data_IF_629361078306
#
_entry.id   IF_629361078306
#
_cell.length_a   1.000
_cell.length_b   1.000
_cell.length_c   1.000
_cell.angle_alpha   90.00
_cell.angle_beta   90.00
_cell.angle_gamma   90.00
#
_symmetry.space_group_name_H-M   'P 1'
#
loop_
_entity.id
_entity.type
_entity.pdbx_description
1 polymer ?
#
# COMPACT_ATOMS: atom_id res chain seq x y z
N UNK A 1 -18.54 6.18 5.26
CA UNK A 1 -16.88 5.47 4.59
C UNK A 1 -15.48 6.10 5.56
N UNK A 2 -14.53 5.57 5.26
CA UNK A 2 -13.08 6.13 5.98
C UNK A 2 -13.04 7.75 4.52
N UNK A 3 -11.90 8.22 5.14
CA UNK A 3 -11.85 10.10 4.25
C UNK A 3 -11.15 9.87 3.40
N UNK A 4 -10.37 8.50 3.40
CA UNK A 4 -9.35 8.19 2.36
C UNK A 4 -9.07 6.79 2.40
N UNK A 5 -9.13 6.06 0.90
CA UNK A 5 -9.52 4.45 0.55
C UNK A 5 -8.49 4.67 -0.51
N UNK A 6 -7.33 3.89 -0.22
CA UNK A 6 -6.42 2.99 -1.35
C UNK A 6 -6.96 2.45 -1.34
N UNK A 7 -7.33 2.14 -3.03
CA UNK A 7 -7.17 1.10 -3.52
C UNK A 7 -6.98 1.10 -5.49
N UNK A 8 -6.08 0.32 -5.91
CA UNK A 8 -5.59 0.10 -7.41
C UNK A 8 -6.59 0.52 -7.94
N UNK A 9 -7.73 -0.29 -7.95
CA UNK A 9 -8.69 -0.16 -9.22
C UNK A 9 -9.88 1.12 -8.66
N UNK A 10 -9.23 2.22 -7.83
CA UNK A 10 -10.15 2.93 -7.59
C UNK A 10 -11.12 4.03 -8.88
N UNK A 11 -10.14 3.94 -10.31
CA UNK A 11 -10.83 4.49 -11.50
C UNK A 11 -11.56 3.82 -11.55
N UNK A 12 -11.88 2.35 -11.56
CA UNK A 12 -13.51 2.06 -12.01
C UNK A 12 -14.37 1.83 -10.78
N UNK A 13 -14.11 1.85 -9.63
CA UNK A 13 -14.74 2.16 -8.42
C UNK A 13 -15.73 3.31 -8.40
N UNK A 14 -14.72 4.46 -8.71
CA UNK A 14 -15.09 5.53 -9.07
C UNK A 14 -16.35 5.95 -10.28
N UNK A 15 -15.89 5.72 -11.19
CA UNK A 15 -16.78 5.21 -12.74
C UNK A 15 -17.47 4.64 -12.15
N UNK A 16 -17.74 3.06 -11.61
CA UNK A 16 -18.81 2.79 -11.44
C UNK A 16 -19.99 3.25 -10.42
N UNK A 17 -19.74 4.53 -9.13
CA UNK A 17 -20.23 4.66 -8.23
C UNK A 17 -20.84 6.14 -9.07
N UNK A 18 -20.45 6.55 -10.27
CA UNK A 18 -21.38 7.89 -10.57
C UNK A 18 -22.55 7.29 -11.59
N UNK A 19 -22.49 5.60 -11.89
CA UNK A 19 -23.79 5.71 -12.07
C UNK A 19 -24.22 4.86 -11.34
N UNK A 20 -24.39 4.60 -9.78
CA UNK A 20 -25.06 4.68 -8.80
C UNK A 20 -26.39 5.44 -8.45
N UNK A 21 -27.32 4.52 -7.65
CA UNK A 21 -28.32 5.84 -7.20
C UNK A 21 -27.99 6.90 -5.92
N UNK A 22 -28.47 8.06 -5.57
CA UNK A 22 -28.33 8.99 -5.34
C UNK A 22 -27.59 8.42 -3.66
N UNK A 23 -28.29 7.50 -3.11
CA UNK A 23 -28.04 6.76 -1.93
C UNK A 23 -26.70 6.87 -1.59
N UNK A 24 -26.49 5.82 -2.77
CA UNK A 24 -24.84 5.22 -3.05
C UNK A 24 -23.58 6.29 -2.80
N UNK A 25 -24.11 7.37 -3.84
CA UNK A 25 -23.02 7.50 -4.09
C UNK A 25 -22.60 8.81 -2.88
N UNK A 26 -24.23 9.51 -1.94
CA UNK A 26 -23.76 9.99 -1.24
C UNK A 26 -23.35 9.72 0.58
N UNK A 27 -23.20 7.82 0.35
CA UNK A 27 -22.10 7.34 1.21
C UNK A 27 -20.85 7.58 1.04
N UNK A 28 -20.07 7.61 -0.32
CA UNK A 28 -18.92 8.18 -0.50
C UNK A 28 -18.73 9.52 -1.01
N UNK A 29 -19.32 9.98 -0.75
CA UNK A 29 -19.09 11.54 -0.44
C UNK A 29 -17.94 12.20 -0.17
N UNK A 30 -17.80 11.63 0.99
CA UNK A 30 -16.65 12.12 1.79
C UNK A 30 -15.32 11.91 1.37
N UNK A 31 -15.39 11.00 0.61
CA UNK A 31 -14.47 9.47 0.69
C UNK A 31 -13.24 10.06 -0.63
N UNK A 32 -11.99 10.54 -0.36
CA UNK A 32 -11.22 10.13 -1.46
C UNK A 32 -10.78 8.85 -2.34
N UNK A 33 -10.87 8.52 -3.20
CA UNK A 33 -10.61 7.33 -3.96
C UNK A 33 -9.36 7.56 -4.38
N UNK A 34 -8.26 7.10 -4.15
CA UNK A 34 -7.15 7.30 -4.95
C UNK A 34 -6.11 5.78 -5.06
N UNK A 35 -5.67 6.01 -5.89
CA UNK A 35 -4.81 4.97 -6.22
C UNK A 35 -3.69 4.87 -5.33
N UNK A 36 -2.62 3.78 -5.08
CA UNK A 36 -1.13 4.07 -4.62
C UNK A 36 -0.59 4.57 -5.90
N UNK A 37 0.61 5.43 -5.23
CA UNK A 37 1.21 6.24 -5.97
C UNK A 37 2.52 5.77 -7.29
N UNK A 38 2.67 4.26 -6.47
CA UNK A 38 3.71 3.66 -7.42
C UNK A 38 2.96 3.13 -8.41
N UNK A 39 1.50 2.40 -8.26
CA UNK A 39 0.46 2.37 -9.06
C UNK A 39 -0.02 3.30 -10.67
N UNK A 40 0.06 4.56 -9.70
CA UNK A 40 -0.65 5.45 -10.79
C UNK A 40 0.58 5.48 -11.65
N UNK A 41 2.67 5.66 -10.93
CA UNK A 41 3.09 6.10 -11.78
C UNK A 41 3.62 4.76 -12.81
N UNK A 42 3.17 3.52 -12.49
CA UNK A 42 3.66 2.42 -13.40
C UNK A 42 2.13 2.01 -14.44
N UNK A 43 1.29 2.24 -14.00
CA UNK A 43 -0.05 1.42 -14.48
C UNK A 43 -1.18 2.62 -15.25
N UNK A 44 -1.41 3.68 -14.80
CA UNK A 44 -2.22 4.66 -14.82
C UNK A 44 -1.83 6.32 -15.08
N UNK A 45 -0.55 6.26 -15.73
CA UNK A 45 -0.07 7.25 -15.74
C UNK A 45 -0.43 8.23 -16.94
N UNK A 46 -0.57 9.37 -16.91
CA UNK A 46 -1.23 10.64 -17.38
C UNK A 46 -1.54 9.96 -19.03
N UNK A 47 -0.56 9.30 -19.84
CA UNK A 47 -0.27 8.83 -21.43
C UNK A 47 -1.39 7.91 -21.62
N UNK A 48 -1.94 7.35 -20.65
CA UNK A 48 -2.73 6.07 -20.66
C UNK A 48 -4.08 6.20 -20.11
N UNK A 49 -4.34 6.40 -18.77
CA UNK A 49 -5.81 6.78 -18.44
C UNK A 49 -6.00 8.48 -17.76
N UNK A 50 -6.41 9.05 -18.92
CA UNK A 50 -6.71 10.46 -18.22
C UNK A 50 -7.98 10.87 -16.62
N UNK A 51 -8.38 9.32 -16.89
CA UNK A 51 -9.67 9.17 -15.43
C UNK A 51 -8.95 9.43 -14.40
N UNK A 52 -8.51 8.23 -14.42
CA UNK A 52 -7.22 8.41 -13.35
C UNK A 52 -6.73 9.49 -12.91
N UNK A 53 -6.03 9.82 -13.76
CA UNK A 53 -5.20 10.91 -13.63
C UNK A 53 -5.42 12.24 -13.17
N UNK A 54 -7.19 12.72 -13.11
CA UNK A 54 -7.99 13.21 -13.16
C UNK A 54 -9.13 13.41 -11.14
N UNK A 55 -8.68 11.99 -11.25
CA UNK A 55 -9.57 11.74 -10.00
C UNK A 55 -9.21 11.06 -8.72
N UNK A 56 -8.31 10.35 -9.34
CA UNK A 56 -7.40 9.11 -8.42
C UNK A 56 -5.79 9.48 -8.12
N UNK A 57 -4.89 10.11 -8.70
CA UNK A 57 -3.86 10.82 -8.39
C UNK A 57 -3.86 11.02 -6.95
N UNK A 58 -2.96 10.71 -5.91
CA UNK A 58 -2.62 10.91 -4.46
C UNK A 58 -2.09 12.45 -4.87
N UNK A 59 -0.68 12.56 -5.67
CA UNK A 59 -0.08 13.65 -5.88
C UNK A 59 -1.22 14.70 -6.33
N UNK A 60 -2.68 15.02 -6.01
CA UNK A 60 -3.24 15.95 -6.46
C UNK A 60 -4.07 16.63 -4.96
N UNK A 61 -3.84 16.05 -4.40
CA UNK A 61 -4.88 16.04 -2.53
C UNK A 61 -3.05 16.71 -1.76
N UNK A 62 -2.39 17.89 -1.55
CA UNK A 62 -2.45 18.21 -0.78
C UNK A 62 -2.24 17.51 0.76
N UNK A 63 -3.81 17.44 1.65
CA UNK A 63 -3.94 16.65 2.61
C UNK A 63 -3.16 15.13 3.01
N UNK A 64 -2.77 14.67 2.06
CA UNK A 64 -2.02 13.41 2.05
C UNK A 64 0.04 13.81 2.15
N UNK A 65 0.13 14.57 1.84
CA UNK A 65 1.47 15.35 2.40
C UNK A 65 1.80 15.81 4.03
N UNK A 66 2.66 15.32 4.48
CA UNK A 66 3.09 15.81 6.14
C UNK A 66 3.49 17.61 5.47
N UNK A 67 3.29 18.05 6.33
CA UNK A 67 2.63 19.74 6.58
C UNK A 67 4.27 20.33 6.84
N UNK A 68 4.90 19.57 8.19
CA UNK A 68 6.62 19.95 8.49
C UNK A 68 7.42 19.20 7.47
N UNK A 69 7.23 18.67 6.85
CA UNK A 69 8.28 17.97 5.51
C UNK A 69 8.03 18.04 4.19
N UNK A 70 8.74 19.20 3.55
CA UNK A 70 8.28 19.08 2.05
C UNK A 70 8.51 17.64 1.46
N UNK A 71 7.88 17.29 0.27
CA UNK A 71 7.59 15.97 -0.27
C UNK A 71 7.34 15.03 0.42
N UNK A 72 6.91 14.75 1.43
CA UNK A 72 7.08 13.31 2.26
C UNK A 72 5.47 13.62 2.46
N UNK A 73 5.21 12.17 2.32
CA UNK A 73 3.97 11.29 2.12
C UNK A 73 3.56 11.32 3.54
N UNK A 74 2.27 11.44 3.95
CA UNK A 74 1.84 11.22 5.38
C UNK A 74 2.09 9.75 5.77
N UNK A 75 1.36 8.84 4.77
CA UNK A 75 1.02 7.40 4.17
C UNK A 75 1.73 6.66 3.08
N UNK A 76 2.56 5.68 3.37
CA UNK A 76 3.16 4.82 3.32
C UNK A 76 2.64 4.06 2.34
N UNK A 77 1.32 3.73 1.24
CA UNK A 77 0.74 3.32 0.48
C UNK A 77 1.02 2.57 0.35
N UNK A 78 2.84 1.85 -0.63
CA UNK A 78 3.16 1.42 -1.22
C UNK A 78 3.63 0.39 -0.41
N UNK A 79 3.95 0.53 0.63
CA UNK A 79 4.20 -0.47 1.90
C UNK A 79 3.10 -1.53 2.61
N UNK A 80 2.20 -0.56 2.37
CA UNK A 80 1.04 -1.16 3.02
C UNK A 80 0.51 -1.94 1.71
N UNK A 81 0.58 -2.16 0.95
CA UNK A 81 0.53 -3.11 -0.72
C UNK A 81 0.88 -4.22 -0.33
N UNK A 82 2.07 -3.95 -0.49
CA UNK A 82 3.62 -4.96 0.15
C UNK A 82 3.16 -6.13 1.00
N UNK A 83 2.82 -5.40 2.64
CA UNK A 83 2.53 -6.00 3.59
C UNK A 83 1.62 -6.73 3.37
N UNK A 84 0.00 -6.32 2.76
CA UNK A 84 -1.05 -7.00 2.46
C UNK A 84 -1.04 -8.30 1.75
N UNK A 85 0.03 -7.70 0.77
CA UNK A 85 0.37 -8.98 -0.33
C UNK A 85 1.11 -10.20 0.41
N UNK A 86 1.76 -9.56 1.43
CA UNK A 86 2.09 -10.94 1.74
C UNK A 86 1.58 -11.41 3.05
N UNK A 87 0.72 -10.54 3.89
CA UNK A 87 -0.27 -11.27 5.09
C UNK A 87 -1.36 -11.90 4.12
N UNK A 88 -1.74 -11.35 2.83
CA UNK A 88 -2.86 -12.30 2.07
C UNK A 88 -2.73 -13.49 2.31
N UNK A 89 -1.16 -14.30 2.05
CA UNK A 89 -0.83 -15.72 1.69
C UNK A 89 -0.97 -16.31 3.60
N UNK A 90 -1.36 -15.82 4.25
CA UNK A 90 -1.68 -16.67 5.45
C UNK A 90 -3.11 -15.68 6.05
N UNK A 91 -3.85 -15.07 5.38
CA UNK A 91 -4.51 -15.04 5.78
C UNK A 91 -5.93 -16.08 6.45
N UNK A 92 -5.88 -17.26 5.92
CA UNK A 92 -6.58 -18.74 7.03
C UNK A 92 -6.10 -18.62 7.91
N UNK A 93 -5.07 -18.15 7.90
CA UNK A 93 -4.42 -18.67 8.95
C UNK A 93 -4.47 -18.00 10.56
N UNK A 94 -4.32 -16.83 10.13
CA UNK A 94 -4.55 -14.93 10.79
C UNK A 94 -6.01 -14.94 11.17
N UNK A 95 -7.03 -15.53 10.40
CA UNK A 95 -8.16 -15.40 10.81
C UNK A 95 -8.77 -15.44 11.81
N UNK A 96 -9.28 -14.53 12.68
CA UNK A 96 -10.11 -15.30 14.01
C UNK A 96 -8.89 -15.10 15.27
N UNK A 97 -7.29 -15.14 15.04
CA UNK A 97 -6.41 -14.53 16.05
C UNK A 97 -6.95 -13.14 16.85
N UNK A 98 -6.78 -13.80 18.04
CA UNK A 98 -6.84 -12.32 19.03
C UNK A 98 -5.35 -11.25 18.35
N UNK A 99 -5.39 -9.77 19.03
CA UNK A 99 -4.34 -8.93 19.01
C UNK A 99 -2.85 -10.09 19.11
N UNK A 100 -2.78 -10.25 20.92
CA UNK A 100 -1.63 -10.80 20.89
C UNK A 100 -1.09 -11.89 20.03
N UNK A 101 -2.14 -13.16 19.58
CA UNK A 101 -1.72 -14.31 18.70
C UNK A 101 -1.58 -13.99 17.20
N UNK A 102 -1.74 -12.52 16.55
CA UNK A 102 -1.78 -12.56 15.83
C UNK A 102 -0.10 -11.51 15.68
N UNK A 103 0.18 -10.69 16.72
CA UNK A 103 1.87 -10.17 16.43
C UNK A 103 2.53 -11.37 17.09
N UNK A 104 2.09 -12.17 18.28
CA UNK A 104 3.34 -12.84 18.33
C UNK A 104 3.20 -14.18 16.87
N UNK A 105 2.47 -14.18 16.70
CA UNK A 105 2.10 -15.24 15.20
C UNK A 105 3.12 -14.30 13.96
N UNK A 106 3.17 -13.07 13.84
CA UNK A 106 4.23 -12.39 12.47
C UNK A 106 5.07 -12.51 13.09
N UNK A 107 5.38 -12.04 14.35
CA UNK A 107 7.09 -12.30 15.27
C UNK A 107 7.78 -13.44 14.73
N UNK A 108 7.51 -14.59 14.64
CA UNK A 108 7.60 -15.83 14.51
C UNK A 108 7.87 -16.40 13.24
N UNK A 109 6.70 -15.83 12.10
CA UNK A 109 6.48 -16.29 10.52
C UNK A 109 7.41 -14.74 9.81
N UNK A 110 7.71 -13.94 10.70
CA UNK A 110 8.95 -13.04 9.82
C UNK A 110 10.42 -13.58 10.32
N UNK A 111 11.03 -13.66 11.38
CA UNK A 111 12.09 -14.96 11.82
C UNK A 111 11.93 -16.17 10.93
N UNK A 112 11.23 -17.06 11.15
CA UNK A 112 11.32 -18.10 10.14
C UNK A 112 11.64 -17.68 8.58
N UNK A 113 10.97 -16.46 8.07
CA UNK A 113 11.23 -16.04 6.97
C UNK A 113 12.57 -15.41 6.58
N UNK A 114 13.52 -14.49 7.18
CA UNK A 114 14.31 -14.45 6.97
C UNK A 114 15.35 -15.18 7.61
N UNK A 115 15.63 -16.39 8.21
CA UNK A 115 16.17 -17.42 8.18
C UNK A 115 15.95 -18.42 6.82
N UNK A 116 15.03 -18.45 6.82
CA UNK A 116 15.34 -19.33 5.14
C UNK A 116 15.47 -18.34 4.25
N UNK A 117 15.88 -16.84 4.03
CA UNK A 117 16.01 -15.95 3.02
C UNK A 117 17.52 -16.05 3.06
N UNK A 118 17.84 -16.20 4.20
CA UNK A 118 19.74 -16.18 4.48
C UNK A 118 20.63 -17.36 3.87
N UNK A 119 19.27 -18.69 4.52
CA UNK A 119 19.73 -19.93 3.86
C UNK A 119 19.78 -19.76 2.78
N UNK A 120 18.58 -19.37 1.55
CA UNK A 120 18.52 -19.72 0.18
C UNK A 120 20.02 -18.73 -0.26
N UNK A 121 19.89 -17.36 -0.37
CA UNK A 121 21.03 -16.88 -0.56
C UNK A 121 22.48 -17.66 -0.15
N UNK A 122 22.68 -17.99 0.99
CA UNK A 122 24.25 -18.73 1.03
C UNK A 122 24.30 -19.23 0.43
N UNK A 123 23.08 -21.04 -0.27
CA UNK A 123 22.86 -21.73 -1.38
C UNK A 123 23.19 -21.45 -2.28
N UNK A 124 22.35 -20.30 -3.36
CA UNK A 124 22.93 -19.02 -4.47
C UNK A 124 24.55 -18.54 -4.05
N UNK A 125 25.11 -18.89 -3.35
CA UNK A 125 26.43 -17.91 -2.81
C UNK A 125 26.15 -16.23 -3.20
N UNK A 126 25.18 -15.69 -3.37
CA UNK A 126 24.59 -14.24 -3.35
C UNK A 126 24.83 -13.70 -2.22
N UNK A 127 25.77 -12.87 -1.76
CA UNK A 127 26.18 -11.93 -0.74
C UNK A 127 25.78 -10.38 -0.92
N UNK A 128 24.57 -10.06 -0.11
CA UNK A 128 24.35 -8.83 -0.53
C UNK A 128 25.10 -7.83 0.70
N UNK A 129 25.80 -6.90 0.46
CA UNK A 129 26.13 -5.88 0.99
C UNK A 129 25.58 -5.64 2.13
N UNK A 130 26.00 -5.75 3.48
CA UNK A 130 25.01 -5.16 4.62
C UNK A 130 25.51 -3.29 4.78
N UNK A 131 25.32 -2.41 4.23
CA UNK A 131 25.54 -1.23 4.35
C UNK A 131 25.08 -0.70 5.81
N UNK A 132 26.18 -0.24 6.47
CA UNK A 132 25.47 0.14 7.60
C UNK A 132 24.81 1.39 7.50
N UNK A 133 23.92 1.88 8.01
CA UNK A 133 22.67 2.69 8.24
C UNK A 133 23.48 4.14 7.98
N UNK A 134 24.27 4.58 8.71
CA UNK A 134 25.58 5.84 8.55
C UNK A 134 25.81 5.96 7.21
N UNK A 135 26.09 5.05 6.33
CA UNK A 135 26.59 4.50 4.67
C UNK A 135 25.00 4.99 3.93
N UNK A 136 24.39 5.28 4.26
CA UNK A 136 22.89 5.20 3.44
C UNK A 136 22.41 6.81 4.06
N UNK A 137 22.93 7.59 4.81
CA UNK A 137 22.16 8.62 5.22
C UNK A 137 23.17 9.80 4.76
N UNK A 138 23.63 9.63 3.80
CA UNK A 138 24.47 10.58 3.05
C UNK A 138 23.49 10.64 1.56
#
# INVERSE_FOLDING_TARGET
MPDVLFFDNNCNLRRHLENRAEEVRRHFAHTLLIVDAFHWDRKHDKHSDQYCSMHCNPAAYPELYDETQPNKWLFNSSACEQANSWLRKIAAQTCEMTAVRFEFFLDEVIKAHNEHIVLQLQRGKHFPHILPASVLAS
#
